data_IF_539731714029
#
_entry.id   IF_539731714029
#
_cell.length_a   1.000
_cell.length_b   1.000
_cell.length_c   1.000
_cell.angle_alpha   90.00
_cell.angle_beta   90.00
_cell.angle_gamma   90.00
#
_symmetry.space_group_name_H-M   'P 1'
#
loop_
_entity.id
_entity.type
_entity.pdbx_description
1 polymer ?
#
# COMPACT_ATOMS: atom_id res chain seq x y z
N UNK A 1 -17.13 -17.49 -2.63
CA UNK A 1 -16.66 -16.32 -2.29
C UNK A 1 -16.16 -15.90 -1.19
N UNK A 2 -15.10 -15.25 -1.36
CA UNK A 2 -14.12 -14.57 -0.49
C UNK A 2 -15.08 -13.88 0.99
N UNK A 3 -14.59 -13.96 1.83
CA UNK A 3 -15.65 -13.26 3.37
C UNK A 3 -15.60 -12.25 3.35
N UNK A 4 -16.56 -11.25 3.70
CA UNK A 4 -16.78 -9.96 3.73
C UNK A 4 -15.71 -9.25 4.68
N UNK A 5 -15.75 -10.28 5.84
CA UNK A 5 -14.04 -9.44 6.44
C UNK A 5 -12.95 -9.37 5.95
N UNK A 6 -12.52 -10.60 4.91
CA UNK A 6 -11.46 -10.72 3.83
C UNK A 6 -11.46 -9.33 2.85
N UNK A 7 -12.82 -9.24 2.12
CA UNK A 7 -13.03 -7.96 1.06
C UNK A 7 -12.68 -6.68 1.61
N UNK A 8 -13.55 -6.16 3.24
CA UNK A 8 -12.84 -5.01 3.66
C UNK A 8 -11.70 -5.15 4.66
N UNK A 9 -11.00 -5.98 4.23
CA UNK A 9 -9.72 -6.08 5.06
C UNK A 9 -8.87 -5.37 3.79
N UNK A 10 -8.98 -6.22 2.76
CA UNK A 10 -8.58 -5.71 1.32
C UNK A 10 -8.41 -4.40 0.97
N UNK A 11 -9.97 -4.05 1.04
CA UNK A 11 -10.14 -2.19 0.57
C UNK A 11 -9.36 -1.53 1.75
N UNK A 12 -9.71 -1.51 2.57
CA UNK A 12 -8.63 -0.80 4.16
C UNK A 12 -7.29 -1.28 3.52
N UNK A 13 -6.50 -1.85 3.19
CA UNK A 13 -5.29 -2.48 2.58
C UNK A 13 -5.04 -1.12 1.02
N UNK A 14 -6.18 -1.32 0.74
CA UNK A 14 -5.88 -0.69 -0.52
C UNK A 14 -5.95 0.81 -0.59
N UNK A 15 -7.26 1.66 0.27
CA UNK A 15 -6.89 3.03 0.79
C UNK A 15 -5.31 3.12 1.73
N UNK A 16 -5.12 2.54 2.82
CA UNK A 16 -3.78 3.07 3.57
C UNK A 16 -2.68 3.21 2.06
N UNK A 17 -3.04 1.99 1.52
CA UNK A 17 -1.24 2.00 0.01
C UNK A 17 -1.42 3.55 -0.21
N UNK A 18 -2.74 3.71 -1.14
CA UNK A 18 -3.33 5.11 -1.62
C UNK A 18 -2.78 6.36 -0.96
N UNK A 19 -2.75 6.64 0.04
CA UNK A 19 -2.77 7.59 1.18
C UNK A 19 -1.28 8.58 0.39
N UNK A 20 0.21 8.19 -0.10
CA UNK A 20 1.26 8.60 -0.56
C UNK A 20 0.74 9.21 -1.66
N UNK A 21 -0.37 8.91 -2.52
CA UNK A 21 -0.74 9.19 -3.98
C UNK A 21 -1.85 10.30 -3.62
N UNK A 22 -2.26 10.00 -2.78
CA UNK A 22 -3.49 11.25 -2.42
C UNK A 22 -3.22 12.38 -2.03
N UNK A 23 -1.72 12.55 -1.80
CA UNK A 23 -1.11 14.10 -0.82
C UNK A 23 -0.56 14.94 -2.39
N UNK A 24 -1.04 16.01 -1.71
CA UNK A 24 -0.82 17.62 -3.10
C UNK A 24 0.47 17.90 -2.90
N UNK A 25 0.90 17.35 -1.45
CA UNK A 25 2.48 17.32 -1.31
C UNK A 25 3.84 16.06 -1.40
N UNK A 26 4.83 16.30 -1.36
CA UNK A 26 5.65 14.86 -0.95
C UNK A 26 5.25 14.59 0.45
N UNK A 27 5.27 12.81 -0.05
CA UNK A 27 4.97 12.72 1.37
C UNK A 27 6.14 11.54 1.73
N UNK A 28 6.39 11.92 3.12
CA UNK A 28 7.06 11.06 4.09
C UNK A 28 6.95 9.51 4.43
N UNK A 29 7.53 8.95 4.04
CA UNK A 29 7.51 7.27 4.67
C UNK A 29 7.83 6.72 5.89
N UNK A 30 8.76 7.83 6.40
CA UNK A 30 9.35 7.29 7.98
C UNK A 30 8.11 8.29 8.86
N UNK A 31 7.38 9.05 8.60
CA UNK A 31 6.65 9.43 9.77
C UNK A 31 5.44 9.02 9.77
N UNK A 32 5.31 7.44 9.16
CA UNK A 32 3.48 7.18 8.89
C UNK A 32 3.53 5.81 9.72
N UNK A 33 1.94 5.71 10.01
CA UNK A 33 2.04 4.45 10.45
C UNK A 33 1.46 3.29 9.65
N UNK A 34 2.08 3.78 8.25
CA UNK A 34 1.28 2.66 6.64
C UNK A 34 2.15 1.20 7.09
N UNK A 35 3.06 0.92 7.55
CA UNK A 35 3.55 -0.30 7.78
C UNK A 35 2.89 -1.07 8.71
N UNK A 36 2.54 -0.56 9.80
CA UNK A 36 1.64 -1.06 11.03
C UNK A 36 0.38 -1.63 10.41
N UNK A 37 -0.57 -0.53 9.94
CA UNK A 37 -2.10 -0.74 9.61
C UNK A 37 -1.69 -1.51 8.34
N UNK A 38 -0.94 -1.30 7.63
CA UNK A 38 -0.90 -2.75 6.50
C UNK A 38 -0.76 -4.32 7.51
N UNK A 39 0.45 -4.36 8.02
CA UNK A 39 1.05 -5.32 8.71
C UNK A 39 -0.05 -5.97 9.39
N UNK A 40 -0.99 -5.45 10.26
CA UNK A 40 -2.23 -5.72 10.58
C UNK A 40 -3.72 -6.07 10.28
N UNK A 41 -3.85 -5.34 8.98
CA UNK A 41 -5.32 -5.80 8.03
C UNK A 41 -4.69 -6.94 7.19
N UNK A 42 -3.38 -6.96 6.98
CA UNK A 42 -3.06 -8.09 5.97
C UNK A 42 -2.79 -9.27 6.99
N UNK A 43 -2.55 -9.52 7.88
CA UNK A 43 -2.89 -10.55 8.99
C UNK A 43 -4.11 -11.05 9.23
N UNK A 44 -5.25 -10.02 9.09
CA UNK A 44 -6.37 -10.38 8.95
C UNK A 44 -7.12 -11.11 7.25
N UNK A 45 -6.44 -10.56 6.57
CA UNK A 45 -6.43 -11.25 5.35
C UNK A 45 -5.95 -12.89 5.02
N UNK A 46 -4.62 -12.84 5.63
CA UNK A 46 -4.29 -14.09 5.91
C UNK A 46 -4.91 -15.34 6.60
N UNK A 47 -5.65 -14.69 7.33
CA UNK A 47 -6.71 -15.78 8.40
C UNK A 47 -8.17 -15.45 7.29
N UNK A 48 -8.32 -14.58 7.28
CA UNK A 48 -9.97 -15.10 6.30
C UNK A 48 -9.90 -15.26 4.68
N UNK A 49 -8.96 -14.98 4.17
CA UNK A 49 -8.85 -15.95 3.01
C UNK A 49 -8.80 -17.00 2.69
N UNK A 50 -9.89 -17.33 1.43
CA UNK A 50 -10.34 -18.82 1.21
C UNK A 50 -9.40 -19.77 -0.11
N UNK A 51 -8.88 -18.72 -0.77
CA UNK A 51 -8.00 -18.88 -1.90
C UNK A 51 -6.89 -18.23 -1.96
N UNK A 52 -5.98 -18.88 -2.60
CA UNK A 52 -4.83 -17.95 -2.77
C UNK A 52 -4.82 -16.61 -4.30
N UNK A 53 -4.23 -15.86 -3.98
CA UNK A 53 -3.84 -14.53 -4.37
C UNK A 53 -3.74 -15.45 -6.49
N UNK A 54 -4.06 -14.81 -7.22
CA UNK A 54 -2.84 -15.10 -8.34
C UNK A 54 -1.69 -14.43 -8.54
N UNK A 55 -0.63 -15.16 -9.36
CA UNK A 55 0.57 -15.03 -9.45
C UNK A 55 0.89 -13.55 -9.64
N UNK A 56 0.50 -12.58 -10.46
CA UNK A 56 0.11 -11.14 -10.75
C UNK A 56 -0.11 -10.36 -9.58
N UNK A 57 -1.19 -10.75 -8.67
CA UNK A 57 -1.31 -9.85 -7.23
C UNK A 57 -0.28 -10.40 -6.17
N UNK A 58 0.53 -11.02 -6.40
CA UNK A 58 1.04 -11.85 -5.59
C UNK A 58 2.88 -10.93 -5.79
N UNK A 59 2.63 -11.02 -7.07
CA UNK A 59 4.12 -10.32 -7.58
C UNK A 59 3.96 -8.44 -7.79
N UNK A 60 2.75 -8.04 -7.50
CA UNK A 60 2.29 -6.82 -7.53
C UNK A 60 2.95 -6.18 -5.90
N UNK A 61 2.17 -7.05 -5.22
CA UNK A 61 2.88 -6.71 -3.48
C UNK A 61 4.03 -6.84 -3.27
N UNK A 62 4.55 -8.36 -3.77
CA UNK A 62 6.05 -7.66 -3.38
C UNK A 62 7.21 -6.60 -3.58
N UNK A 63 6.59 -6.31 -5.36
CA UNK A 63 7.35 -5.15 -5.75
C UNK A 63 7.04 -3.56 -4.84
N UNK A 64 5.18 -3.56 -4.61
CA UNK A 64 5.19 -2.25 -4.00
C UNK A 64 5.69 -2.43 -2.37
N UNK A 65 5.39 -3.23 -1.79
CA UNK A 65 6.15 -3.90 -0.62
C UNK A 65 7.39 -3.56 -0.36
N UNK A 66 8.25 -4.05 -1.48
CA UNK A 66 10.12 -3.77 -1.20
C UNK A 66 10.14 -2.06 -1.79
N UNK A 67 9.21 -1.53 -2.41
CA UNK A 67 9.53 -0.04 -3.02
C UNK A 67 8.86 0.51 -1.52
N UNK A 68 7.80 0.78 -0.58
CA UNK A 68 7.44 0.88 0.12
C UNK A 68 8.54 0.85 1.46
N UNK A 69 9.02 -0.12 1.85
CA UNK A 69 9.92 -0.52 2.48
C UNK A 69 11.75 0.06 2.37
N UNK A 70 11.75 0.33 1.16
CA UNK A 70 13.08 0.93 0.84
C UNK A 70 12.91 2.65 0.90
N UNK A 71 11.59 2.98 0.64
CA UNK A 71 11.73 4.55 0.87
C UNK A 71 11.80 4.80 2.36
N UNK A 72 10.93 3.96 3.44
CA UNK A 72 10.80 3.72 4.87
C UNK A 72 12.69 3.97 5.42
N UNK A 73 13.16 3.08 5.07
CA UNK A 73 14.55 2.47 5.53
C UNK A 73 15.37 3.85 4.72
N UNK A 74 15.06 4.22 3.84
CA UNK A 74 16.09 5.67 3.48
C UNK A 74 15.72 6.92 3.86
N UNK A 75 14.61 6.78 4.79
CA UNK A 75 14.06 8.25 5.22
C UNK A 75 13.10 9.17 4.03
N UNK A 76 12.91 8.64 2.79
CA UNK A 76 12.61 9.09 1.94
C UNK A 76 11.25 10.13 1.72
N UNK A 77 11.62 11.34 1.22
CA UNK A 77 10.22 12.37 1.17
C UNK A 77 10.20 12.28 -0.54
N UNK A 78 9.05 11.66 -0.72
CA UNK A 78 8.88 11.01 -2.47
C UNK A 78 7.46 11.87 -2.82
N UNK A 79 7.51 12.77 -3.70
CA UNK A 79 6.38 13.05 -5.03
C UNK A 79 5.98 12.25 -5.04
N UNK A 80 4.62 11.43 -4.43
CA UNK A 80 3.81 10.46 -5.12
C UNK A 80 2.76 10.62 -6.00
N UNK A 81 2.18 12.15 -6.34
CA UNK A 81 1.41 12.59 -6.83
C UNK A 81 1.64 12.88 -7.97
N UNK A 82 1.55 12.60 -9.18
CA UNK A 82 2.45 13.13 -10.65
C UNK A 82 1.83 14.30 -10.47
N UNK A 83 2.71 15.57 -10.84
CA UNK A 83 2.31 16.75 -11.09
C UNK A 83 2.04 16.92 -12.76
N UNK A 84 1.01 17.69 -12.67
CA UNK A 84 0.81 18.46 -14.22
C UNK A 84 1.75 18.54 -14.52
N UNK A 85 2.12 17.86 -16.02
CA UNK A 85 3.42 18.50 -16.87
C UNK A 85 3.45 20.27 -16.90
N UNK A 86 4.26 21.02 -16.35
CA UNK A 86 4.55 22.25 -16.89
C UNK A 86 4.76 22.39 -18.37
N UNK A 87 3.55 22.98 -19.49
CA UNK A 87 3.40 23.52 -20.50
C UNK A 87 5.00 24.53 -20.50
N UNK A 88 5.44 23.44 -21.19
CA UNK A 88 7.04 24.10 -22.03
C UNK A 88 6.65 25.05 -22.91
#
# INVERSE_FOLDING_TARGET
MESDIMLEAHVQVAFVVGLPFSKPVRYDFRSTNVTQSISNLGATMLRHRLTPPPDEAYSLHQKLSGAFLACIKLGAVVPCKGTPAKSR
#
